data_IF_332049767165
#
_entry.id   IF_332049767165
#
_cell.length_a   1.000
_cell.length_b   1.000
_cell.length_c   1.000
_cell.angle_alpha   90.00
_cell.angle_beta   90.00
_cell.angle_gamma   90.00
#
_symmetry.space_group_name_H-M   'P 1'
#
loop_
_entity.id
_entity.type
_entity.pdbx_description
1 polymer ?
#
# COMPACT_ATOMS: atom_id res chain seq x y z
N UNK A 1 25.85 26.95 -26.14
CA UNK A 1 25.16 26.24 -26.32
C UNK A 1 25.56 24.88 -24.95
N UNK A 2 26.64 24.69 -24.60
CA UNK A 2 27.15 23.82 -23.37
C UNK A 2 26.73 24.31 -21.91
N UNK A 3 26.52 25.74 -21.46
CA UNK A 3 26.04 26.11 -20.72
C UNK A 3 24.72 26.15 -20.00
N UNK A 4 23.36 25.95 -21.53
CA UNK A 4 22.20 25.40 -21.81
C UNK A 4 22.05 24.56 -21.60
N UNK A 5 22.69 22.91 -22.04
CA UNK A 5 22.94 21.75 -21.83
C UNK A 5 23.24 21.21 -20.18
N UNK A 6 23.84 21.88 -19.63
CA UNK A 6 24.58 21.74 -18.23
C UNK A 6 23.10 22.38 -17.53
N UNK A 7 22.51 23.46 -17.75
CA UNK A 7 21.90 23.97 -16.75
C UNK A 7 20.06 23.04 -17.10
N UNK A 8 19.97 21.82 -17.82
CA UNK A 8 18.78 21.29 -18.31
C UNK A 8 19.46 19.91 -17.62
N UNK A 9 20.25 19.92 -17.51
CA UNK A 9 20.98 18.29 -17.15
C UNK A 9 20.89 18.49 -15.59
N UNK A 10 21.11 19.49 -15.27
CA UNK A 10 20.80 19.93 -13.86
C UNK A 10 19.27 19.67 -13.38
N UNK A 11 18.59 20.68 -13.82
CA UNK A 11 17.32 20.50 -13.38
C UNK A 11 16.56 19.13 -13.67
N UNK A 12 17.04 18.43 -14.44
CA UNK A 12 16.37 16.95 -14.71
C UNK A 12 17.10 16.05 -13.87
N UNK A 13 18.46 16.43 -13.10
CA UNK A 13 19.13 15.47 -12.21
C UNK A 13 18.50 15.73 -10.89
N UNK A 14 17.77 16.96 -10.65
CA UNK A 14 17.45 17.49 -9.81
C UNK A 14 15.74 17.15 -9.04
N UNK A 15 15.16 16.92 -10.45
CA UNK A 15 13.46 16.64 -10.87
C UNK A 15 13.73 15.15 -10.45
N UNK A 16 14.35 14.18 -10.88
CA UNK A 16 14.44 12.67 -11.09
C UNK A 16 14.77 12.12 -9.24
N UNK A 17 15.75 12.57 -8.60
CA UNK A 17 16.02 12.55 -7.17
C UNK A 17 14.52 12.97 -6.32
N UNK A 18 13.54 14.24 -6.43
CA UNK A 18 12.69 14.41 -5.85
C UNK A 18 11.38 13.94 -6.05
N UNK A 19 10.94 13.47 -7.03
CA UNK A 19 10.18 12.21 -7.88
C UNK A 19 10.12 10.71 -7.03
N UNK A 20 11.87 10.26 -7.09
CA UNK A 20 12.52 9.05 -6.19
C UNK A 20 12.33 9.35 -4.83
N UNK A 21 12.54 10.37 -4.15
CA UNK A 21 12.27 10.53 -2.71
C UNK A 21 10.80 10.50 -2.34
N UNK A 22 10.51 11.04 -3.15
CA UNK A 22 8.68 11.33 -3.00
C UNK A 22 7.79 9.85 -2.87
N UNK A 23 8.49 8.96 -3.81
CA UNK A 23 8.03 7.57 -4.20
C UNK A 23 8.06 6.65 -2.87
N UNK A 24 9.75 7.00 -2.28
CA UNK A 24 9.96 5.78 -1.46
C UNK A 24 9.54 6.45 0.09
N UNK A 25 8.75 7.76 -0.08
CA UNK A 25 8.27 8.40 1.19
C UNK A 25 6.89 7.59 1.06
N UNK A 26 5.92 7.74 -0.49
CA UNK A 26 4.72 7.61 0.09
C UNK A 26 4.46 6.11 0.16
N UNK A 27 5.43 5.46 -0.74
CA UNK A 27 4.89 4.01 -0.67
C UNK A 27 5.46 2.94 0.60
N UNK A 28 6.51 3.51 1.16
CA UNK A 28 7.08 3.19 2.38
C UNK A 28 6.08 3.50 3.63
N UNK A 29 5.59 5.03 3.62
CA UNK A 29 4.81 5.15 4.42
C UNK A 29 3.30 4.51 4.66
N UNK A 30 3.03 4.18 3.69
CA UNK A 30 1.88 3.58 3.31
C UNK A 30 2.08 1.72 3.68
N UNK A 31 2.90 1.29 3.38
CA UNK A 31 3.56 -0.08 3.62
C UNK A 31 3.52 -0.13 5.14
N UNK A 32 4.10 0.54 5.77
CA UNK A 32 4.41 0.95 7.01
C UNK A 32 3.14 0.75 7.74
N UNK A 33 1.78 1.25 7.40
CA UNK A 33 1.09 1.68 7.92
C UNK A 33 0.18 0.49 8.08
N UNK A 34 0.26 -0.58 6.53
CA UNK A 34 -0.50 -1.65 6.87
C UNK A 34 0.14 -2.52 7.21
N UNK A 35 1.49 -2.57 7.33
CA UNK A 35 2.26 -3.51 8.19
C UNK A 35 1.82 -3.37 9.81
N UNK A 36 2.06 -2.20 10.11
CA UNK A 36 1.61 -1.48 11.74
C UNK A 36 -0.20 -2.32 11.98
N UNK A 37 -1.11 -2.38 11.24
CA UNK A 37 -2.13 -2.25 11.43
C UNK A 37 -1.83 -4.28 11.60
N UNK A 38 -1.51 -5.06 10.68
CA UNK A 38 -0.96 -6.55 10.68
C UNK A 38 -0.58 -6.70 12.15
N UNK A 39 0.73 -6.05 11.91
CA UNK A 39 1.86 -6.70 13.14
C UNK A 39 0.61 -6.34 14.65
N UNK A 40 0.35 -5.14 15.08
CA UNK A 40 0.50 -4.40 16.12
C UNK A 40 -1.04 -4.17 16.71
N UNK A 41 -1.28 -3.50 15.59
CA UNK A 41 -3.07 -3.06 15.60
C UNK A 41 -4.30 -4.22 15.97
N UNK A 42 -3.96 -5.11 15.16
CA UNK A 42 -4.91 -6.11 14.84
C UNK A 42 -4.83 -6.95 16.40
N UNK A 43 -3.58 -7.20 16.78
CA UNK A 43 -2.97 -7.81 18.01
C UNK A 43 -3.55 -7.45 19.52
N UNK A 44 -3.27 -5.69 19.49
CA UNK A 44 -4.32 -5.13 20.55
C UNK A 44 -5.90 -5.18 20.16
N UNK A 45 -6.25 -5.37 19.13
CA UNK A 45 -7.88 -5.18 19.19
C UNK A 45 -7.91 -6.44 19.77
N UNK A 46 -7.51 -7.69 19.44
CA UNK A 46 -7.72 -9.50 19.68
C UNK A 46 -8.52 -9.70 21.45
N UNK A 47 -7.21 -8.65 21.84
CA UNK A 47 -7.14 -8.66 23.44
C UNK A 47 -8.27 -7.89 24.07
N UNK A 48 -9.18 -6.82 23.45
CA UNK A 48 -10.62 -6.42 23.70
C UNK A 48 -11.49 -7.14 23.82
N UNK A 49 -12.54 -6.35 25.13
CA UNK A 49 -13.70 -7.30 25.02
C UNK A 49 -14.20 -7.05 23.69
N UNK A 50 -15.34 -7.92 23.20
CA UNK A 50 -15.80 -8.44 22.12
C UNK A 50 -16.64 -6.87 21.70
N UNK A 51 -17.67 -6.09 22.33
CA UNK A 51 -17.94 -4.92 21.87
C UNK A 51 -17.30 -4.02 21.71
N UNK A 52 -15.91 -3.38 22.26
CA UNK A 52 -15.05 -2.76 22.27
C UNK A 52 -14.25 -3.09 21.70
N UNK A 53 -13.74 -4.87 20.54
CA UNK A 53 -13.27 -5.11 20.00
C UNK A 53 -13.74 -4.88 18.40
N UNK A 54 -14.93 -4.90 18.50
CA UNK A 54 -15.71 -4.74 17.23
C UNK A 54 -16.21 -3.16 16.98
N UNK A 55 -16.13 -2.40 18.15
CA UNK A 55 -16.90 -1.04 17.65
C UNK A 55 -14.74 -0.32 17.14
N UNK A 56 -13.88 -0.67 17.77
CA UNK A 56 -12.68 -0.44 17.04
C UNK A 56 -12.85 -0.46 15.89
N UNK A 57 -12.86 -2.44 15.24
CA UNK A 57 -12.57 -2.37 13.72
C UNK A 57 -13.60 -2.11 12.86
N UNK A 58 -14.75 -1.74 13.24
CA UNK A 58 -15.98 -1.01 12.33
C UNK A 58 -15.12 0.52 12.61
N UNK A 59 -15.08 1.05 13.10
CA UNK A 59 -13.94 2.51 13.24
C UNK A 59 -12.66 2.78 12.08
N UNK A 60 -12.64 1.42 12.70
CA UNK A 60 -11.11 1.26 11.86
C UNK A 60 -11.40 1.17 10.66
N UNK A 61 -11.66 0.20 9.59
CA UNK A 61 -12.70 -0.33 8.79
C UNK A 61 -13.14 0.83 7.48
N UNK A 62 -13.86 2.09 8.57
CA UNK A 62 -14.51 2.96 7.74
C UNK A 62 -13.27 4.34 7.56
N UNK A 63 -12.41 4.54 8.15
CA UNK A 63 -11.16 5.45 8.34
C UNK A 63 -9.89 4.83 7.48
N UNK A 64 -10.05 3.65 7.37
CA UNK A 64 -9.04 3.20 6.92
C UNK A 64 -9.72 3.31 5.32
N UNK A 65 -10.47 2.62 5.15
CA UNK A 65 -11.11 2.35 3.79
C UNK A 65 -11.57 3.52 3.11
N UNK A 66 -11.22 4.91 3.60
CA UNK A 66 -11.73 6.09 3.00
C UNK A 66 -10.35 6.59 2.27
N UNK A 67 -9.42 6.36 3.23
CA UNK A 67 -7.75 7.48 2.64
C UNK A 67 -6.90 6.62 1.76
N UNK A 68 -7.20 4.89 2.03
CA UNK A 68 -6.50 4.25 1.37
C UNK A 68 -6.53 4.04 -0.09
N UNK A 69 -7.76 4.19 -1.10
CA UNK A 69 -7.46 4.33 -2.03
C UNK A 69 -6.52 5.41 -2.63
N UNK A 70 -6.76 6.37 -2.26
CA UNK A 70 -5.48 7.47 -2.68
C UNK A 70 -4.55 7.11 -2.46
N UNK A 71 -4.36 6.30 -1.91
CA UNK A 71 -2.33 6.38 -1.63
C UNK A 71 -2.17 5.16 -2.03
N UNK A 72 -2.81 3.89 -2.22
CA UNK A 72 -2.72 3.04 -3.51
C UNK A 72 -2.66 3.44 -5.03
N UNK A 73 -3.62 4.39 -5.00
CA UNK A 73 -3.45 5.00 -6.82
C UNK A 73 -2.23 6.27 -7.01
N UNK A 74 -2.00 6.64 -5.70
CA UNK A 74 -0.64 7.73 -5.73
C UNK A 74 0.36 6.91 -5.61
N UNK A 75 0.81 5.91 -4.97
CA UNK A 75 2.01 5.14 -5.22
C UNK A 75 2.07 4.19 -6.48
N UNK A 76 0.83 3.66 -6.85
CA UNK A 76 1.45 2.99 -8.36
C UNK A 76 1.35 4.16 -9.25
N UNK A 77 1.51 5.40 -9.30
CA UNK A 77 1.45 6.54 -10.00
C UNK A 77 3.00 6.66 -9.96
N UNK A 78 3.45 7.50 -8.96
CA UNK A 78 4.50 7.69 -8.56
C UNK A 78 5.45 6.49 -8.94
N UNK A 79 5.40 4.79 -8.85
CA UNK A 79 6.42 4.05 -9.38
C UNK A 79 6.04 3.68 -10.56
N UNK A 80 5.35 4.44 -11.41
CA UNK A 80 4.65 3.90 -13.02
C UNK A 80 6.12 5.59 -13.55
N UNK A 81 5.55 6.61 -12.88
CA UNK A 81 6.33 7.23 -13.18
C UNK A 81 7.84 7.37 -12.42
N UNK A 82 8.29 6.88 -11.84
CA UNK A 82 9.71 6.16 -12.15
C UNK A 82 10.21 5.22 -13.18
N UNK A 83 9.84 4.58 -13.01
CA UNK A 83 9.65 2.98 -14.20
C UNK A 83 9.99 3.47 -15.64
N UNK A 84 8.74 5.03 -15.99
CA UNK A 84 8.76 5.53 -17.60
C UNK A 84 10.06 6.56 -17.65
N UNK A 85 10.40 7.02 -16.28
CA UNK A 85 11.63 8.09 -16.17
C UNK A 85 13.01 7.29 -16.33
N UNK A 86 13.01 6.41 -15.78
CA UNK A 86 14.03 5.33 -15.89
C UNK A 86 13.96 4.50 -16.44
N UNK A 87 13.18 4.31 -18.04
CA UNK A 87 13.02 3.30 -18.56
C UNK A 87 14.18 2.54 -19.54
N UNK A 88 15.40 3.27 -19.44
CA UNK A 88 16.80 2.96 -19.84
C UNK A 88 18.24 2.57 -19.10
N UNK A 89 17.33 2.35 -17.76
CA UNK A 89 18.15 1.64 -16.31
C UNK A 89 18.48 -0.01 -16.95
N UNK A 90 19.35 -0.37 -16.53
CA UNK A 90 19.74 -1.85 -16.31
C UNK A 90 18.80 -2.48 -15.72
N UNK A 91 17.74 -1.76 -14.72
CA UNK A 91 17.07 -2.95 -13.64
C UNK A 91 15.41 -1.85 -13.80
N UNK A 92 15.20 -1.92 -15.38
CA UNK A 92 14.12 -1.56 -15.65
C UNK A 92 12.61 -3.04 -15.37
N UNK A 93 13.21 -4.19 -15.43
CA UNK A 93 12.75 -5.10 -14.99
C UNK A 93 12.27 -5.15 -13.74
N UNK A 94 12.59 -4.54 -12.40
CA UNK A 94 12.74 -4.73 -10.75
C UNK A 94 11.40 -3.39 -11.15
N UNK A 95 11.77 -2.48 -11.94
CA UNK A 95 10.83 -1.28 -11.11
C UNK A 95 9.80 -1.99 -12.00
N UNK A 96 9.28 -1.81 -13.00
CA UNK A 96 7.91 -3.06 -13.33
C UNK A 96 7.34 -3.62 -12.94
N UNK A 97 8.54 -5.03 -12.37
CA UNK A 97 7.93 -6.03 -11.15
C UNK A 97 7.19 -5.65 -9.85
N UNK A 98 7.95 -4.40 -9.38
CA UNK A 98 7.24 -3.75 -8.32
C UNK A 98 5.82 -2.86 -8.65
N UNK A 99 6.14 -2.47 -10.00
CA UNK A 99 4.83 -2.05 -10.58
C UNK A 99 3.52 -2.48 -10.11
N UNK A 100 3.95 -4.73 -10.93
CA UNK A 100 2.85 -5.42 -11.11
C UNK A 100 2.69 -6.23 -9.67
N UNK A 101 3.30 -5.78 -8.89
CA UNK A 101 3.38 -6.31 -7.59
C UNK A 101 2.68 -5.70 -6.56
N UNK A 102 2.73 -4.47 -6.99
CA UNK A 102 1.53 -3.27 -6.10
C UNK A 102 -0.03 -2.99 -6.97
N UNK A 103 0.40 -3.49 -8.29
CA UNK A 103 -1.42 -3.61 -9.36
C UNK A 103 -2.18 -5.17 -8.10
N UNK A 104 -1.26 -6.54 -8.12
CA UNK A 104 -1.53 -7.44 -7.66
C UNK A 104 -2.25 -7.18 -5.82
N UNK A 105 -1.48 -6.02 -5.35
CA UNK A 105 -1.92 -5.89 -3.60
C UNK A 105 -2.92 -5.33 -4.19
N UNK A 106 -3.62 -4.16 -4.96
CA UNK A 106 -4.49 -3.61 -5.20
C UNK A 106 -6.08 -4.28 -5.76
N UNK A 107 -5.58 -5.44 -6.42
CA UNK A 107 -6.57 -6.54 -6.55
C UNK A 107 -7.18 -7.22 -5.94
N UNK A 108 -5.64 -7.86 -5.15
CA UNK A 108 -6.20 -8.86 -3.98
C UNK A 108 -7.23 -7.71 -3.02
N UNK A 109 -7.02 -6.22 -2.81
CA UNK A 109 -7.91 -5.42 -2.02
C UNK A 109 -9.38 -5.08 -2.81
N UNK A 110 -9.61 -4.98 -3.56
CA UNK A 110 -10.81 -4.37 -4.28
C UNK A 110 -11.84 -5.72 -4.39
N UNK A 111 -10.54 -7.12 -4.67
CA UNK A 111 -12.03 -8.07 -4.89
C UNK A 111 -12.35 -8.72 -3.59
N UNK A 112 -11.11 -8.66 -2.50
CA UNK A 112 -11.97 -9.42 -1.48
C UNK A 112 -11.57 -8.72 0.15
N UNK A 113 -10.46 -7.74 0.38
CA UNK A 113 -11.18 -7.14 1.30
C UNK A 113 -11.81 -6.04 1.59
N UNK A 114 -11.60 -5.23 0.45
CA UNK A 114 -12.75 -4.00 0.75
C UNK A 114 -13.72 -4.93 0.70
N UNK A 115 -14.85 -5.46 0.24
CA UNK A 115 -16.04 -6.34 -0.37
C UNK A 115 -16.57 -6.78 2.03
N UNK A 116 -15.58 -7.48 2.33
CA UNK A 116 -15.45 -8.00 3.45
C UNK A 116 -15.25 -6.44 4.49
N UNK A 117 -14.63 -5.98 4.12
CA UNK A 117 -14.54 -4.51 5.50
C UNK A 117 -15.90 -3.50 4.86
N UNK A 118 -16.59 -3.65 3.66
CA UNK A 118 -18.11 -3.55 3.71
C UNK A 118 -19.21 -3.72 4.13
N UNK A 119 -18.92 -5.27 4.38
CA UNK A 119 -19.81 -5.98 5.31
C UNK A 119 -19.89 -5.53 6.82
N UNK A 120 -18.41 -5.59 7.59
CA UNK A 120 -18.23 -5.42 8.65
C UNK A 120 -18.91 -3.74 8.90
N UNK A 121 -18.72 -3.11 8.55
CA UNK A 121 -19.27 -2.17 8.59
C UNK A 121 -20.59 -1.36 8.52
N UNK A 122 -21.27 -2.27 7.69
CA UNK A 122 -22.65 -1.99 7.39
C UNK A 122 -23.66 -2.70 8.76
N UNK A 123 -22.67 -3.85 9.06
CA UNK A 123 -23.17 -4.88 10.51
C UNK A 123 -23.13 -4.23 11.36
N UNK A 124 -22.13 -3.47 11.73
CA UNK A 124 -22.12 -2.32 13.23
C UNK A 124 -21.73 -3.05 14.13
N UNK A 125 -21.11 -2.41 15.27
CA UNK A 125 -20.35 -3.03 16.21
C UNK A 125 -21.17 -4.26 17.15
N UNK A 126 -22.37 -4.10 17.34
CA UNK A 126 -23.51 -4.57 18.18
C UNK A 126 -24.29 -6.34 17.27
N UNK A 127 -23.93 -6.30 16.35
CA UNK A 127 -24.60 -7.78 15.63
C UNK A 127 -22.96 -8.02 14.54
N UNK A 128 -22.33 -8.58 15.18
CA UNK A 128 -21.00 -9.29 15.17
C UNK A 128 -21.45 -10.73 14.65
N UNK A 129 -22.47 -11.53 13.98
CA UNK A 129 -22.68 -12.97 13.21
C UNK A 129 -21.02 -13.67 13.53
N UNK A 130 -21.53 -15.09 13.75
CA UNK A 130 -20.46 -16.02 13.10
C UNK A 130 -19.82 -16.27 12.07
N UNK A 131 -20.75 -15.63 10.96
CA UNK A 131 -20.58 -15.69 9.96
C UNK A 131 -19.48 -14.68 9.59
N UNK A 132 -19.86 -13.56 9.81
CA UNK A 132 -18.99 -12.05 10.03
C UNK A 132 -17.58 -12.56 11.17
N UNK A 133 -17.45 -13.01 11.80
CA UNK A 133 -16.05 -13.82 12.50
C UNK A 133 -15.46 -14.72 11.33
N UNK A 134 -15.81 -15.33 10.58
CA UNK A 134 -15.17 -16.28 10.03
C UNK A 134 -14.85 -15.31 8.60
N UNK A 135 -15.39 -14.61 8.39
CA UNK A 135 -14.87 -13.68 7.15
C UNK A 135 -14.10 -12.57 7.60
N UNK A 136 -13.86 -12.06 8.71
CA UNK A 136 -13.02 -11.30 9.37
C UNK A 136 -11.56 -11.87 9.58
N UNK A 137 -11.52 -13.62 10.35
CA UNK A 137 -10.21 -13.98 9.90
C UNK A 137 -9.78 -14.35 8.58
N UNK A 138 -10.86 -14.43 7.34
CA UNK A 138 -10.19 -14.66 6.51
C UNK A 138 -9.39 -13.26 5.61
N UNK A 139 -10.36 -12.06 6.39
CA UNK A 139 -9.51 -10.91 5.81
C UNK A 139 -8.39 -10.38 6.74
N UNK A 140 -7.93 -10.60 7.84
CA UNK A 140 -6.72 -11.28 8.57
C UNK A 140 -5.71 -11.93 7.59
N UNK A 141 -6.00 -12.87 7.33
CA UNK A 141 -5.20 -13.78 6.10
C UNK A 141 -4.62 -12.96 4.74
N UNK A 142 -5.96 -12.73 4.30
CA UNK A 142 -5.60 -12.01 3.10
C UNK A 142 -4.53 -10.43 3.04
N UNK A 143 -5.14 -9.74 4.26
CA UNK A 143 -4.14 -8.48 4.76
C UNK A 143 -2.94 -8.75 5.03
N UNK A 144 -2.36 -10.00 5.58
CA UNK A 144 -0.95 -10.17 5.68
C UNK A 144 -0.46 -10.38 4.14
N UNK A 145 -1.31 -11.70 3.49
CA UNK A 145 -0.48 -12.01 2.42
C UNK A 145 -0.73 -10.09 1.30
N UNK A 146 -1.36 -9.05 1.70
CA UNK A 146 -1.41 -7.73 0.78
C UNK A 146 -0.34 -7.15 1.39
N UNK A 147 0.25 -7.25 2.83
CA UNK A 147 1.26 -6.75 3.65
C UNK A 147 2.70 -7.16 2.87
N UNK A 148 2.62 -8.81 2.94
CA UNK A 148 3.98 -9.04 2.10
C UNK A 148 4.57 -8.77 0.79
N UNK A 149 3.04 -8.69 -0.26
CA UNK A 149 3.04 -8.61 -1.72
C UNK A 149 3.52 -6.77 -1.52
N UNK A 150 3.33 -6.21 -0.65
CA UNK A 150 3.70 -4.38 -0.78
C UNK A 150 5.52 -4.58 0.10
N UNK A 151 5.46 -5.31 0.91
CA UNK A 151 6.77 -5.13 1.45
C UNK A 151 7.59 -5.44 -0.29
N UNK A 152 7.21 -6.70 -0.45
CA UNK A 152 8.25 -7.66 -1.68
C UNK A 152 8.10 -5.99 -2.90
N UNK A 153 6.82 -5.72 -3.12
CA UNK A 153 6.64 -4.28 -4.14
C UNK A 153 8.25 -3.00 -3.79
N UNK A 154 8.05 -2.84 -2.62
CA UNK A 154 8.57 -1.67 -2.12
C UNK A 154 10.65 -2.01 -1.94
N UNK A 155 10.85 -3.79 -1.93
CA UNK A 155 12.06 -4.10 -1.85
C UNK A 155 12.60 -4.20 -3.25
N UNK A 156 11.65 -4.50 -4.62
CA UNK A 156 11.51 -4.65 -5.70
C UNK A 156 12.22 -3.11 -6.24
N UNK A 157 11.70 -1.92 -5.67
CA UNK A 157 11.50 -0.22 -6.06
C UNK A 157 12.69 0.08 -5.91
N UNK A 158 13.20 -0.58 -4.46
CA UNK A 158 14.25 0.25 -3.84
C UNK A 158 15.59 -0.57 -4.83
N UNK A 159 15.74 -1.78 -4.89
CA UNK A 159 16.80 -2.46 -5.62
C UNK A 159 16.76 -1.78 -7.14
N UNK A 160 15.70 -1.72 -7.69
CA UNK A 160 15.67 -1.29 -9.00
C UNK A 160 16.18 0.50 -9.38
N UNK A 161 16.15 0.78 -8.33
CA UNK A 161 16.36 2.60 -8.24
C UNK A 161 17.48 3.22 -7.85
N UNK A 162 18.44 1.82 -7.19
CA UNK A 162 20.02 2.24 -6.76
C UNK A 162 20.59 1.84 -7.85
N UNK A 163 20.29 1.48 -9.07
CA UNK A 163 21.27 0.64 -9.86
C UNK A 163 21.16 1.20 -11.26
#
# INVERSE_FOLDING_TARGET
MECFRVSIAARSVTGGIIVEILTIICIGLMTGVEFCIAAFINPIFAQLPEAARNTAISLGAKQLGRVMPFWYIGGLLLLVTESVVKRHSSHIELLWSACLTWVAAIVLSIFFLVPINNRIVAAGPSAFSEELRRQHDRWHLLHRWRVAALVIAVTMFLLGVQA
#
